data_IF_946449619253
#
_entry.id   IF_946449619253
#
_cell.length_a   1.000
_cell.length_b   1.000
_cell.length_c   1.000
_cell.angle_alpha   90.00
_cell.angle_beta   90.00
_cell.angle_gamma   90.00
#
_symmetry.space_group_name_H-M   'P 1'
#
loop_
_entity.id
_entity.type
_entity.pdbx_description
1 polymer ?
#
# COMPACT_ATOMS: atom_id res chain seq x y z
N UNK A 1 -10.57 18.91 11.25
CA UNK A 1 -10.30 17.54 12.18
C UNK A 1 -10.48 18.04 13.47
N UNK A 2 -10.82 16.63 14.26
CA UNK A 2 -10.30 17.03 16.20
C UNK A 2 -9.61 15.58 15.90
N UNK A 3 -8.35 15.38 16.79
CA UNK A 3 -7.93 14.25 16.94
C UNK A 3 -9.15 13.39 18.09
N UNK A 4 -9.33 12.34 18.27
CA UNK A 4 -9.66 11.51 19.08
C UNK A 4 -8.92 11.27 20.24
N UNK A 5 -7.09 11.09 20.10
CA UNK A 5 -6.49 10.87 21.36
C UNK A 5 -5.22 11.49 20.16
N UNK A 6 -3.95 11.04 21.62
CA UNK A 6 -3.10 11.67 20.88
C UNK A 6 -1.94 10.62 19.94
N UNK A 7 -1.77 11.25 18.98
CA UNK A 7 -0.73 10.08 18.16
C UNK A 7 -0.07 9.20 18.81
N UNK A 8 0.16 7.73 18.41
CA UNK A 8 0.89 6.76 19.16
C UNK A 8 0.15 6.00 20.49
N UNK A 9 -0.71 6.41 21.26
CA UNK A 9 -1.68 6.21 22.86
C UNK A 9 -2.08 4.70 22.21
N UNK A 10 -2.33 4.66 21.18
CA UNK A 10 -3.92 3.44 21.11
C UNK A 10 -3.48 3.26 19.49
N UNK A 11 -3.83 1.86 18.92
CA UNK A 11 -4.10 1.25 17.84
C UNK A 11 -5.56 0.93 17.34
N UNK A 12 -6.04 2.28 16.18
CA UNK A 12 -7.37 2.24 15.55
C UNK A 12 -7.60 2.03 14.30
N UNK A 13 -7.85 0.72 13.54
CA UNK A 13 -7.90 0.47 12.18
C UNK A 13 -8.81 1.79 11.67
N UNK A 14 -8.22 2.67 10.90
CA UNK A 14 -8.92 3.69 10.33
C UNK A 14 -8.53 3.88 8.62
N UNK A 15 -9.61 3.36 7.64
CA UNK A 15 -9.53 3.27 6.54
C UNK A 15 -8.99 5.62 6.02
N UNK A 16 -9.63 6.07 6.94
CA UNK A 16 -8.95 7.41 6.57
C UNK A 16 -7.47 7.81 6.62
N UNK A 17 -6.94 7.23 7.26
CA UNK A 17 -5.89 7.30 7.62
C UNK A 17 -4.91 6.90 6.09
N UNK A 18 -5.17 5.97 5.63
CA UNK A 18 -4.57 5.51 4.46
C UNK A 18 -5.20 6.33 2.98
N UNK A 19 -6.35 7.16 3.13
CA UNK A 19 -6.73 7.76 2.44
C UNK A 19 -5.37 9.46 2.12
N UNK A 20 -5.75 9.32 3.77
CA UNK A 20 -4.63 10.77 3.79
C UNK A 20 -3.79 10.35 3.58
N UNK A 21 -2.64 9.58 3.81
CA UNK A 21 -1.58 8.56 2.96
C UNK A 21 -1.24 8.47 1.35
N UNK A 22 -2.61 8.32 1.06
CA UNK A 22 -3.04 8.29 -0.86
C UNK A 22 -2.52 9.91 -0.89
N UNK A 23 -3.40 11.17 -0.14
CA UNK A 23 -2.93 12.42 -0.35
C UNK A 23 -1.49 12.74 -0.59
N UNK A 24 -1.13 12.08 0.74
CA UNK A 24 0.94 13.10 0.31
C UNK A 24 1.11 12.44 -0.71
N UNK A 25 0.73 10.86 -0.85
CA UNK A 25 1.98 10.40 -2.65
C UNK A 25 1.52 11.34 -3.34
N UNK A 26 -0.15 11.24 -3.74
CA UNK A 26 0.00 12.21 -5.18
C UNK A 26 0.59 13.69 -4.81
N UNK A 27 0.75 14.15 -3.91
CA UNK A 27 1.86 15.41 -3.91
C UNK A 27 2.89 15.25 -3.87
N UNK A 28 3.52 14.32 -3.43
CA UNK A 28 4.74 13.54 -3.45
C UNK A 28 4.93 13.45 -5.00
N UNK A 29 3.93 12.63 -6.00
CA UNK A 29 4.48 13.05 -7.08
C UNK A 29 3.94 13.46 -8.23
N UNK A 30 3.46 14.62 -7.82
CA UNK A 30 3.65 15.74 -9.03
C UNK A 30 2.41 15.67 -9.44
N UNK A 31 3.27 15.31 -10.55
CA UNK A 31 2.32 14.86 -12.31
C UNK A 31 1.95 13.94 -12.89
N UNK A 32 2.33 13.07 -11.75
CA UNK A 32 2.03 11.12 -11.92
C UNK A 32 0.85 11.01 -10.66
N UNK A 33 -0.24 9.83 -11.68
CA UNK A 33 -1.05 9.60 -11.17
C UNK A 33 -0.35 8.45 -9.70
N UNK A 34 -0.96 8.07 -8.78
CA UNK A 34 -0.78 6.62 -7.63
C UNK A 34 -1.17 5.38 -8.57
N UNK A 35 -2.38 5.58 -9.39
CA UNK A 35 -2.28 4.21 -10.41
C UNK A 35 -1.23 4.38 -11.36
N UNK A 36 -0.43 4.98 -11.99
CA UNK A 36 0.50 5.37 -12.60
C UNK A 36 1.86 4.91 -11.95
N UNK A 37 2.11 4.96 -11.13
CA UNK A 37 3.57 5.29 -9.96
C UNK A 37 3.12 3.37 -9.93
N UNK A 38 1.60 3.15 -9.22
CA UNK A 38 1.82 1.53 -8.81
C UNK A 38 2.06 0.65 -10.27
N UNK A 39 1.51 0.95 -11.09
CA UNK A 39 1.59 0.54 -12.37
C UNK A 39 3.04 0.10 -12.98
N UNK A 40 4.20 1.26 -12.66
CA UNK A 40 5.29 1.81 -13.10
C UNK A 40 7.06 0.52 -11.79
N UNK A 41 6.59 0.57 -10.78
CA UNK A 41 6.89 0.50 -9.80
C UNK A 41 6.75 -0.73 -9.01
N UNK A 42 5.39 -1.77 -9.57
CA UNK A 42 5.40 -2.63 -8.78
C UNK A 42 4.29 -3.67 -10.01
N UNK A 43 3.52 -3.00 -10.95
CA UNK A 43 2.81 -3.84 -12.01
C UNK A 43 3.19 -4.22 -12.95
N UNK A 44 4.21 -4.03 -13.65
CA UNK A 44 5.14 -3.93 -14.77
C UNK A 44 6.46 -4.74 -14.22
N UNK A 45 6.97 -4.67 -13.01
CA UNK A 45 8.02 -5.59 -12.78
C UNK A 45 7.33 -6.43 -12.03
N UNK A 46 6.31 -7.03 -11.29
CA UNK A 46 6.00 -8.11 -10.94
C UNK A 46 5.30 -8.90 -12.26
N UNK A 47 5.46 -8.30 -13.54
CA UNK A 47 5.09 -9.31 -14.97
C UNK A 47 3.30 -9.64 -14.78
N UNK A 48 2.49 -8.65 -13.69
CA UNK A 48 0.96 -8.69 -13.62
C UNK A 48 0.35 -9.40 -15.22
N UNK A 49 -0.21 -10.19 -15.20
CA UNK A 49 -0.75 -10.80 -16.17
C UNK A 49 -2.50 -10.13 -17.10
N UNK A 50 -2.90 -9.51 -16.21
CA UNK A 50 -3.96 -8.73 -16.06
C UNK A 50 -4.04 -7.31 -15.80
N UNK A 51 -4.98 -6.72 -16.58
CA UNK A 51 -5.63 -5.45 -16.01
C UNK A 51 -6.25 -5.37 -15.03
N UNK A 52 -5.60 -4.18 -13.71
CA UNK A 52 -6.29 -3.85 -12.57
C UNK A 52 -7.06 -2.24 -13.05
N UNK A 53 -8.08 -1.95 -12.42
CA UNK A 53 -8.60 -0.71 -12.26
C UNK A 53 -8.67 -0.85 -10.82
N UNK A 54 -8.60 0.80 -10.73
CA UNK A 54 -8.20 1.53 -9.13
C UNK A 54 -9.71 2.55 -9.22
N UNK A 55 -10.97 2.55 -7.76
CA UNK A 55 -11.79 3.11 -7.78
C UNK A 55 -11.54 5.02 -8.05
N UNK A 56 -11.64 5.56 -8.40
CA UNK A 56 -11.41 7.23 -7.80
C UNK A 56 -12.80 7.33 -7.04
N UNK A 57 -12.37 8.90 -6.01
CA UNK A 57 -12.80 9.44 -5.31
C UNK A 57 -14.29 10.25 -5.84
N UNK A 58 -13.89 10.64 -7.07
CA UNK A 58 -14.47 10.74 -8.34
C UNK A 58 -15.09 11.20 -9.67
N UNK A 59 -15.84 11.23 -10.31
CA UNK A 59 -15.36 11.03 -11.81
C UNK A 59 -14.36 11.64 -12.24
N UNK A 60 -14.35 13.26 -12.22
CA UNK A 60 -13.12 14.58 -13.00
C UNK A 60 -11.99 14.71 -12.03
N UNK A 61 -11.18 14.40 -12.38
CA UNK A 61 -9.53 14.62 -11.65
C UNK A 61 -9.73 14.12 -10.21
N UNK A 62 -10.06 12.57 -10.48
CA UNK A 62 -10.54 11.98 -8.92
C UNK A 62 -9.24 11.93 -8.29
N UNK A 63 -8.98 11.39 -7.21
CA UNK A 63 -8.30 10.77 -6.14
C UNK A 63 -8.18 9.54 -5.99
N UNK A 64 -7.60 8.27 -6.42
CA UNK A 64 -7.58 7.35 -6.09
C UNK A 64 -8.24 6.88 -4.64
N UNK A 65 -9.20 5.46 -4.47
CA UNK A 65 -9.21 5.34 -3.20
C UNK A 65 -8.58 4.51 -2.59
N UNK A 66 -7.38 5.10 -2.12
CA UNK A 66 -5.89 4.35 -1.71
C UNK A 66 -6.47 3.66 -0.51
N UNK A 67 -7.49 3.90 0.17
CA UNK A 67 -7.57 2.81 1.28
C UNK A 67 -8.31 1.09 1.08
N UNK A 68 -8.56 1.19 -0.69
CA UNK A 68 -9.30 -0.17 -0.71
C UNK A 68 -9.12 -0.33 -2.11
N UNK A 69 -10.07 -0.82 -2.65
CA UNK A 69 -11.07 -0.63 -4.23
C UNK A 69 -10.08 -0.70 -5.86
N UNK A 70 -8.99 -1.68 -5.60
CA UNK A 70 -7.88 -2.02 -6.47
C UNK A 70 -8.76 -3.43 -6.98
N UNK A 71 -8.56 -3.70 -8.24
CA UNK A 71 -9.52 -4.55 -8.43
C UNK A 71 -8.56 -5.33 -9.52
N UNK A 72 -8.47 -6.48 -9.01
CA UNK A 72 -7.28 -7.59 -9.99
C UNK A 72 -7.92 -9.05 -10.12
N UNK A 73 -6.79 -9.84 -11.41
CA UNK A 73 -7.38 -11.03 -10.62
C UNK A 73 -6.57 -12.21 -9.66
N UNK A 74 -6.80 -13.25 -9.03
CA UNK A 74 -6.33 -13.49 -7.94
C UNK A 74 -5.16 -13.96 -8.29
N UNK A 75 -4.42 -14.21 -9.49
CA UNK A 75 -3.28 -14.31 -9.57
C UNK A 75 -2.06 -13.50 -9.78
N UNK A 76 -2.66 -12.25 -10.04
CA UNK A 76 -1.74 -11.55 -10.09
C UNK A 76 -1.81 -10.40 -7.96
N UNK A 77 -2.86 -10.78 -7.70
CA UNK A 77 -2.80 -10.37 -6.31
C UNK A 77 -1.70 -11.79 -5.38
N UNK A 78 -1.86 -12.70 -5.86
CA UNK A 78 -0.85 -14.02 -5.23
C UNK A 78 0.77 -13.40 -6.02
N UNK A 79 1.16 -12.90 -7.00
CA UNK A 79 2.71 -12.29 -7.19
C UNK A 79 2.54 -11.65 -6.11
N UNK A 80 1.88 -10.68 -5.53
CA UNK A 80 2.69 -9.65 -3.95
C UNK A 80 2.98 -10.43 -3.34
N UNK A 81 2.16 -11.52 -2.99
CA UNK A 81 2.38 -12.45 -1.70
C UNK A 81 3.80 -13.51 -2.10
N UNK A 82 3.92 -13.62 -2.96
CA UNK A 82 5.31 -13.89 -3.91
C UNK A 82 6.53 -13.39 -3.47
N UNK A 83 6.06 -12.07 -3.93
CA UNK A 83 6.84 -11.01 -4.14
C UNK A 83 7.34 -11.09 -2.04
N UNK A 84 6.61 -10.64 -1.33
CA UNK A 84 7.19 -11.14 -0.28
C UNK A 84 7.60 -11.86 0.52
N UNK A 85 6.74 -13.29 0.19
CA UNK A 85 7.63 -14.69 0.27
C UNK A 85 8.86 -14.20 0.16
N UNK A 86 9.59 -13.97 -1.03
CA UNK A 86 10.82 -14.30 -1.13
C UNK A 86 11.12 -12.61 -0.66
N UNK A 87 11.02 -12.23 0.09
CA UNK A 87 11.53 -10.58 0.93
C UNK A 87 11.99 -9.67 -0.01
N UNK A 88 11.23 -9.16 -1.17
CA UNK A 88 10.94 -8.34 -2.31
C UNK A 88 11.46 -8.69 -3.22
N UNK A 89 12.35 -9.65 -3.49
CA UNK A 89 12.26 -9.98 -4.73
C UNK A 89 11.58 -10.70 -5.77
N UNK A 90 11.35 -10.52 -6.91
CA UNK A 90 11.03 -10.70 -8.25
C UNK A 90 12.06 -11.43 -9.27
N UNK A 91 12.19 -12.54 -9.86
CA UNK A 91 13.14 -13.50 -10.45
C UNK A 91 14.60 -12.83 -10.68
N UNK A 92 14.91 -12.41 -9.33
CA UNK A 92 16.17 -12.60 -9.47
C UNK A 92 16.35 -10.75 -9.06
N UNK A 93 15.66 -9.61 -9.14
CA UNK A 93 15.40 -8.09 -8.89
C UNK A 93 14.71 -7.79 -7.84
N UNK A 94 15.45 -7.23 -7.03
CA UNK A 94 15.09 -6.48 -6.07
C UNK A 94 13.89 -5.05 -6.08
N UNK A 95 12.87 -5.67 -5.72
CA UNK A 95 11.20 -4.33 -6.30
C UNK A 95 11.30 -3.76 -5.28
N UNK A 96 11.31 -4.51 -3.92
CA UNK A 96 10.85 -3.91 -2.60
C UNK A 96 12.14 -4.37 -1.73
N UNK A 97 12.54 -3.45 -0.90
CA UNK A 97 13.48 -3.74 -0.22
C UNK A 97 13.59 -4.60 1.25
N UNK A 98 14.51 -5.74 0.99
CA UNK A 98 14.53 -6.92 1.97
C UNK A 98 14.22 -6.11 3.60
N UNK A 99 14.42 -5.10 3.63
CA UNK A 99 14.37 -4.15 5.30
C UNK A 99 13.20 -3.81 5.34
N UNK A 100 12.00 -3.12 3.95
CA UNK A 100 11.05 -3.00 4.23
C UNK A 100 10.33 -4.06 4.20
N UNK A 101 10.90 -5.56 3.80
CA UNK A 101 9.45 -6.34 3.82
C UNK A 101 9.56 -6.80 5.50
N UNK A 102 10.88 -6.86 6.08
CA UNK A 102 10.85 -7.56 7.55
C UNK A 102 10.15 -6.74 8.39
N UNK A 103 10.15 -5.15 7.62
CA UNK A 103 9.93 -4.02 8.87
C UNK A 103 8.58 -4.02 8.82
N UNK A 104 7.56 -4.28 7.54
CA UNK A 104 5.83 -4.33 7.17
C UNK A 104 5.42 -5.28 7.78
N UNK A 105 6.30 -6.22 8.02
CA UNK A 105 5.58 -7.68 9.05
C UNK A 105 6.21 -7.76 10.18
N UNK A 106 6.63 -7.62 10.49
CA UNK A 106 7.34 -7.67 12.29
C UNK A 106 5.99 -7.26 13.28
N UNK A 107 5.88 -7.94 13.90
CA UNK A 107 5.01 -7.55 15.12
C UNK A 107 5.78 -6.48 16.03
N UNK A 108 5.08 -5.30 15.89
CA UNK A 108 5.25 -4.36 16.70
C UNK A 108 4.49 -4.17 18.01
N UNK A 109 5.52 -4.47 19.58
CA UNK A 109 5.36 -3.89 20.69
C UNK A 109 5.50 -2.78 21.42
N UNK A 110 5.78 -1.83 21.18
CA UNK A 110 5.87 -0.40 21.21
C UNK A 110 4.47 -0.12 21.88
N UNK A 111 4.48 0.82 23.12
CA UNK A 111 3.31 1.24 23.44
C UNK A 111 2.58 1.74 22.92
N UNK A 112 1.13 1.30 22.96
CA UNK A 112 -0.10 1.65 21.59
C UNK A 112 -0.37 0.79 20.42
N UNK A 113 0.49 0.44 20.18
CA UNK A 113 0.68 -0.41 18.88
C UNK A 113 -0.40 -1.87 19.01
N UNK A 114 -0.80 -2.30 17.93
CA UNK A 114 -1.50 -3.82 17.89
C UNK A 114 -0.67 -4.67 17.58
N UNK A 115 -0.02 -5.90 18.39
CA UNK A 115 0.08 -7.34 18.08
C UNK A 115 0.17 -7.76 16.31
N UNK A 116 -0.82 -7.64 16.24
CA UNK A 116 -1.65 -8.32 14.92
C UNK A 116 -1.74 -7.60 13.67
N UNK A 117 -1.10 -6.15 13.89
CA UNK A 117 -1.53 -5.19 12.73
C UNK A 117 0.27 -4.22 12.79
N UNK A 118 0.46 -4.25 11.59
CA UNK A 118 2.14 -3.41 11.34
C UNK A 118 2.03 -3.16 9.91
N UNK A 119 2.08 -1.56 9.56
CA UNK A 119 2.25 -1.24 8.20
C UNK A 119 1.52 -1.75 7.16
N UNK A 120 -0.32 -1.88 7.54
CA UNK A 120 -0.71 -2.83 6.63
C UNK A 120 -0.78 -4.08 6.50
N UNK A 121 0.00 -4.77 7.27
CA UNK A 121 -0.23 -5.71 7.72
C UNK A 121 -0.79 -6.24 9.01
#
# INVERSE_FOLDING_TARGET
MKLKSEPGEKFEYLSGNTQLLGLVLERALKDKTITAYLEERIWKPLEMEYDGSWSLDRKKDGLEKTFCCINARARDYAKIGRLYLNKGKWNGKQIVSEEWVTKSTKIDTTNGSASYYQYQW
#
